data_IF_583613626271
#
_entry.id   IF_583613626271
#
_cell.length_a   1.000
_cell.length_b   1.000
_cell.length_c   1.000
_cell.angle_alpha   90.00
_cell.angle_beta   90.00
_cell.angle_gamma   90.00
#
_symmetry.space_group_name_H-M   'P 1'
#
loop_
_entity.id
_entity.type
_entity.pdbx_description
1 polymer ?
#
# COMPACT_ATOMS: atom_id res chain seq x y z
N UNK A 1 25.54 -3.99 -74.51
CA UNK A 1 23.75 -3.77 -74.09
C UNK A 1 24.30 -4.31 -72.10
N UNK A 2 24.43 -3.45 -71.37
CA UNK A 2 24.68 -3.20 -69.92
C UNK A 2 23.26 -3.18 -68.98
N UNK A 3 22.69 -4.05 -68.47
CA UNK A 3 22.01 -3.42 -67.15
C UNK A 3 22.07 -4.94 -66.56
N UNK A 4 22.89 -4.43 -65.54
CA UNK A 4 23.58 -5.60 -64.64
C UNK A 4 22.27 -5.06 -63.54
N UNK A 5 21.39 -6.08 -63.20
CA UNK A 5 20.52 -6.08 -62.12
C UNK A 5 21.40 -6.10 -60.57
N UNK A 6 21.31 -4.92 -60.05
CA UNK A 6 22.45 -4.71 -58.98
C UNK A 6 20.66 -5.10 -57.37
N UNK A 7 20.57 -6.00 -56.89
CA UNK A 7 19.75 -6.62 -55.85
C UNK A 7 20.73 -5.45 -54.63
N UNK A 8 19.88 -4.85 -53.92
CA UNK A 8 20.47 -4.04 -53.19
C UNK A 8 20.19 -4.99 -51.71
N UNK A 9 21.67 -5.46 -51.59
CA UNK A 9 21.58 -6.55 -50.58
C UNK A 9 21.87 -5.63 -49.00
N UNK A 10 22.01 -4.38 -49.43
CA UNK A 10 22.04 -3.19 -48.08
C UNK A 10 20.73 -2.83 -47.16
N UNK A 11 19.47 -3.97 -47.17
CA UNK A 11 18.05 -3.76 -46.28
C UNK A 11 18.84 -4.78 -45.01
N UNK A 12 19.17 -5.22 -44.34
CA UNK A 12 19.43 -6.33 -43.33
C UNK A 12 20.33 -6.31 -42.32
N UNK A 13 20.44 -4.78 -41.28
CA UNK A 13 21.27 -4.50 -40.49
C UNK A 13 20.51 -3.49 -39.42
N UNK A 14 19.46 -4.29 -38.60
CA UNK A 14 18.90 -3.46 -37.43
C UNK A 14 19.99 -2.89 -37.31
N UNK A 15 19.77 -1.33 -36.63
CA UNK A 15 21.37 -0.96 -36.18
C UNK A 15 21.60 -1.53 -34.98
N UNK A 16 22.59 -1.91 -34.53
CA UNK A 16 23.03 -2.55 -32.76
C UNK A 16 23.15 -1.43 -31.90
N UNK A 17 22.79 -0.35 -32.20
CA UNK A 17 22.09 0.54 -31.28
C UNK A 17 21.15 0.52 -30.47
N UNK A 18 21.15 0.42 -29.38
CA UNK A 18 19.67 0.94 -28.55
C UNK A 18 19.27 1.85 -28.89
N UNK A 19 17.81 1.38 -29.21
CA UNK A 19 17.03 2.70 -29.48
C UNK A 19 16.46 3.12 -28.32
N UNK A 20 17.19 4.67 -28.20
CA UNK A 20 17.54 5.44 -27.16
C UNK A 20 15.84 6.78 -26.84
N UNK A 21 15.03 6.59 -27.87
CA UNK A 21 13.61 6.75 -27.60
C UNK A 21 12.76 6.23 -26.69
N UNK A 22 12.96 4.76 -27.30
CA UNK A 22 12.24 3.67 -25.98
C UNK A 22 13.00 3.49 -24.74
N UNK A 23 14.17 3.41 -24.49
CA UNK A 23 15.26 3.43 -23.45
C UNK A 23 14.49 4.86 -22.77
N UNK A 24 14.08 6.04 -23.55
CA UNK A 24 14.03 7.12 -22.58
C UNK A 24 12.68 6.83 -21.96
N UNK A 25 11.72 6.54 -22.54
CA UNK A 25 10.57 5.71 -22.23
C UNK A 25 9.76 5.41 -21.48
N UNK A 26 11.13 3.89 -21.30
CA UNK A 26 10.92 2.82 -20.40
C UNK A 26 11.73 3.72 -19.36
N UNK A 27 12.26 4.60 -19.28
CA UNK A 27 12.69 5.59 -18.18
C UNK A 27 11.92 5.81 -17.60
N UNK A 28 10.93 6.65 -18.45
CA UNK A 28 9.91 7.73 -17.72
C UNK A 28 8.53 6.74 -17.39
N UNK A 29 8.26 5.73 -17.80
CA UNK A 29 7.11 5.46 -17.50
C UNK A 29 7.67 4.48 -16.19
N UNK A 30 9.01 4.07 -15.67
CA UNK A 30 9.70 2.79 -14.58
C UNK A 30 9.53 4.38 -13.45
N UNK A 31 9.72 5.26 -13.78
CA UNK A 31 10.20 6.57 -12.49
C UNK A 31 8.55 7.24 -12.24
N UNK A 32 7.75 6.68 -13.36
CA UNK A 32 6.21 7.51 -12.83
C UNK A 32 5.57 6.11 -12.16
N UNK A 33 6.00 4.79 -12.26
CA UNK A 33 5.98 3.77 -11.76
C UNK A 33 5.91 3.74 -10.14
N UNK A 34 7.46 4.12 -10.17
CA UNK A 34 7.52 4.07 -8.66
C UNK A 34 7.48 4.98 -7.68
N UNK A 35 7.20 6.29 -8.37
CA UNK A 35 6.72 7.38 -7.71
C UNK A 35 4.92 7.07 -7.49
N UNK A 36 4.46 6.50 -7.94
CA UNK A 36 3.06 5.85 -7.56
C UNK A 36 3.12 4.85 -6.56
N UNK A 37 4.03 3.60 -6.09
CA UNK A 37 4.22 2.71 -5.27
C UNK A 37 4.88 4.08 -4.23
N UNK A 38 6.00 5.25 -4.41
CA UNK A 38 6.39 5.65 -3.40
C UNK A 38 5.28 6.20 -2.31
N UNK A 39 4.39 6.86 -2.95
CA UNK A 39 3.24 7.89 -2.86
C UNK A 39 1.83 6.68 -2.00
N UNK A 40 1.63 5.53 -2.43
CA UNK A 40 0.57 4.64 -2.20
C UNK A 40 1.64 4.13 -0.59
N UNK A 41 2.61 3.76 -0.77
CA UNK A 41 3.43 3.29 0.78
C UNK A 41 3.34 4.05 1.46
N UNK A 42 3.97 5.47 1.41
CA UNK A 42 3.79 6.77 2.42
C UNK A 42 2.37 6.81 2.90
N UNK A 43 1.24 7.03 1.77
CA UNK A 43 -0.42 7.26 2.58
C UNK A 43 -0.49 6.05 2.93
N UNK A 44 -0.50 4.34 2.63
CA UNK A 44 -0.88 3.79 3.65
C UNK A 44 0.22 3.55 5.36
N UNK A 45 1.32 4.18 4.93
CA UNK A 45 2.22 4.33 6.43
C UNK A 45 1.26 5.48 7.21
N UNK A 46 0.52 6.35 6.72
CA UNK A 46 0.10 7.30 7.24
C UNK A 46 -1.02 6.91 8.06
N UNK A 47 -2.23 6.18 7.28
CA UNK A 47 -3.57 5.95 7.10
C UNK A 47 -3.09 4.81 8.80
N UNK A 48 -2.36 3.90 8.28
CA UNK A 48 -1.64 3.52 10.33
C UNK A 48 -0.96 4.01 10.83
N UNK A 49 -0.35 5.07 10.94
CA UNK A 49 0.08 5.99 12.16
C UNK A 49 -1.34 6.72 13.23
N UNK A 50 -2.13 7.49 12.22
CA UNK A 50 -3.27 7.93 12.50
C UNK A 50 -4.29 6.51 12.55
N UNK A 51 -4.72 5.91 12.61
CA UNK A 51 -5.15 4.90 13.31
C UNK A 51 -5.07 4.55 14.73
N UNK A 52 -3.81 4.08 14.58
CA UNK A 52 -2.90 3.82 15.63
C UNK A 52 -3.30 4.82 16.98
N UNK A 53 -2.64 6.01 16.44
CA UNK A 53 -2.84 7.05 17.16
C UNK A 53 -4.26 7.38 17.91
N UNK A 54 -5.70 7.24 16.58
CA UNK A 54 -6.71 7.60 17.34
C UNK A 54 -6.93 6.55 17.81
N UNK A 55 -6.45 5.14 18.13
CA UNK A 55 -6.92 4.09 18.45
C UNK A 55 -6.04 4.38 20.22
N UNK A 56 -5.16 4.63 20.31
CA UNK A 56 -4.59 4.83 21.74
C UNK A 56 -4.69 5.82 22.58
N UNK A 57 -5.51 6.99 21.92
CA UNK A 57 -5.77 8.33 22.29
C UNK A 57 -7.05 7.51 22.98
N UNK A 58 -8.30 6.86 22.39
CA UNK A 58 -9.18 6.59 22.88
C UNK A 58 -8.89 5.40 24.01
N UNK A 59 -7.92 4.48 23.89
CA UNK A 59 -7.86 3.47 24.91
C UNK A 59 -7.36 4.67 26.14
N UNK A 60 -6.62 5.43 26.34
CA UNK A 60 -6.14 5.90 27.45
C UNK A 60 -7.20 7.09 28.03
N UNK A 61 -8.17 7.58 27.33
CA UNK A 61 -9.32 8.36 27.94
C UNK A 61 -10.47 7.38 28.64
N UNK A 62 -10.32 6.24 28.33
CA UNK A 62 -11.31 5.41 29.03
C UNK A 62 -10.34 4.80 30.14
N UNK A 63 -9.08 4.81 30.01
CA UNK A 63 -8.29 4.32 31.08
C UNK A 63 -8.24 5.42 32.65
N UNK A 64 -8.48 6.82 32.13
CA UNK A 64 -8.16 7.89 33.16
C UNK A 64 -9.78 7.77 33.68
N UNK A 65 -10.91 7.77 32.30
CA UNK A 65 -12.64 7.41 33.16
C UNK A 65 -12.43 6.41 33.93
N UNK A 66 -11.80 4.94 33.85
CA UNK A 66 -11.74 3.92 34.82
C UNK A 66 -11.18 5.01 36.27
N UNK A 67 -10.46 5.20 36.59
CA UNK A 67 -9.65 5.73 37.44
C UNK A 67 -10.76 7.02 38.37
N UNK A 68 -11.62 7.63 37.37
CA UNK A 68 -12.50 8.61 38.32
C UNK A 68 -13.64 7.96 38.56
N UNK A 69 -13.98 6.80 37.88
CA UNK A 69 -15.08 5.58 38.23
C UNK A 69 -15.21 5.34 39.31
N UNK A 70 -13.94 4.23 39.47
CA UNK A 70 -13.36 3.52 40.97
C UNK A 70 -13.18 4.36 42.22
N UNK A 71 -12.95 6.26 42.01
CA UNK A 71 -12.77 6.78 42.88
C UNK A 71 -14.18 7.09 43.54
N UNK A 72 -14.98 7.06 43.08
CA UNK A 72 -16.27 7.23 43.39
C UNK A 72 -17.23 6.15 43.62
N UNK A 73 -16.53 5.05 43.29
CA UNK A 73 -17.06 4.16 43.88
C UNK A 73 -17.37 3.74 45.54
N UNK A 74 -18.47 3.13 46.06
CA UNK A 74 -18.91 3.07 47.58
C UNK A 74 -18.84 1.92 47.80
N UNK A 75 -19.23 0.68 47.24
CA UNK A 75 -19.56 -0.58 47.35
C UNK A 75 -18.39 -1.55 46.03
N UNK A 76 -18.28 -2.60 46.94
CA UNK A 76 -17.64 -3.87 46.03
C UNK A 76 -18.50 -4.07 44.45
N UNK A 77 -19.73 -3.83 44.64
CA UNK A 77 -20.32 -4.07 43.34
C UNK A 77 -20.70 -3.10 42.79
N UNK A 78 -20.19 -1.61 42.81
CA UNK A 78 -20.14 -0.44 42.21
C UNK A 78 -18.55 -0.98 41.18
N UNK A 79 -17.95 -1.10 42.59
CA UNK A 79 -16.29 -1.80 41.65
C UNK A 79 -16.85 -2.51 40.50
N UNK A 80 -17.35 -3.72 41.00
CA UNK A 80 -17.34 -5.24 39.65
C UNK A 80 -18.14 -4.54 38.78
N UNK A 81 -19.38 -3.44 38.96
CA UNK A 81 -19.85 -3.12 37.46
C UNK A 81 -18.89 -2.31 36.52
N UNK A 82 -18.03 -1.26 37.21
CA UNK A 82 -17.39 -0.55 36.73
C UNK A 82 -15.99 -1.12 35.98
N UNK A 83 -15.35 -2.22 36.53
CA UNK A 83 -14.54 -3.08 36.00
C UNK A 83 -15.41 -4.15 34.46
N UNK A 84 -16.39 -4.70 34.98
CA UNK A 84 -16.80 -5.54 33.86
C UNK A 84 -17.26 -4.34 32.42
N UNK A 85 -17.63 -3.31 33.34
CA UNK A 85 -18.10 -2.31 31.58
C UNK A 85 -16.92 -1.79 31.38
N UNK A 86 -15.73 -2.02 31.80
CA UNK A 86 -14.92 -1.45 31.32
C UNK A 86 -13.76 -2.48 30.16
N UNK A 87 -13.75 -3.48 30.53
CA UNK A 87 -12.92 -4.46 30.12
C UNK A 87 -14.35 -4.77 28.89
N UNK A 88 -15.45 -4.61 29.18
CA UNK A 88 -16.48 -5.17 27.63
C UNK A 88 -16.17 -4.08 26.57
N UNK A 89 -16.19 -2.59 26.99
CA UNK A 89 -15.70 -1.89 26.15
C UNK A 89 -14.06 -1.93 25.41
N UNK A 90 -13.24 -2.18 26.37
CA UNK A 90 -12.16 -2.65 25.90
C UNK A 90 -12.11 -4.22 24.74
N UNK A 91 -12.64 -5.01 25.01
CA UNK A 91 -12.92 -5.79 24.40
C UNK A 91 -13.18 -5.35 22.43
N UNK A 92 -14.47 -4.49 22.66
CA UNK A 92 -15.19 -4.18 21.51
C UNK A 92 -14.31 -2.88 20.66
N UNK A 93 -13.78 -2.06 21.59
CA UNK A 93 -12.39 -1.21 20.94
C UNK A 93 -11.19 -2.21 20.62
N UNK A 94 -10.90 -3.21 20.92
CA UNK A 94 -9.57 -3.91 20.42
C UNK A 94 -10.02 -5.09 19.05
N UNK A 95 -11.50 -5.32 19.26
CA UNK A 95 -11.93 -5.85 18.14
C UNK A 95 -12.19 -5.33 16.92
N UNK A 96 -12.98 -4.12 17.41
CA UNK A 96 -12.88 -3.24 15.67
C UNK A 96 -11.71 -2.79 15.30
N UNK A 97 -10.91 -2.38 15.91
CA UNK A 97 -9.37 -1.77 15.70
C UNK A 97 -8.85 -2.85 15.09
N UNK A 98 -8.75 -4.14 15.43
CA UNK A 98 -8.28 -4.91 14.69
C UNK A 98 -8.68 -5.39 13.44
N UNK A 99 -10.15 -5.20 13.24
CA UNK A 99 -10.67 -5.56 12.07
C UNK A 99 -10.42 -4.24 11.19
N UNK A 100 -10.78 -2.30 11.57
CA UNK A 100 -10.02 -1.81 10.92
C UNK A 100 -8.81 -2.20 9.99
N UNK A 101 -7.53 -2.57 11.11
CA UNK A 101 -6.21 -2.49 10.65
C UNK A 101 -5.93 -4.13 9.71
N UNK A 102 -7.00 -4.80 9.51
CA UNK A 102 -7.35 -5.86 8.66
C UNK A 102 -7.22 -5.04 7.65
N UNK A 103 -8.23 -4.27 7.41
CA UNK A 103 -8.77 -3.73 6.16
C UNK A 103 -7.68 -3.02 5.28
N UNK A 104 -7.60 -1.99 6.78
CA UNK A 104 -5.72 -1.57 5.74
C UNK A 104 -4.91 -2.02 5.40
N UNK A 105 -4.31 -3.18 6.05
CA UNK A 105 -3.51 -4.36 5.25
C UNK A 105 -4.05 -4.54 4.37
N UNK A 106 -5.10 -5.34 3.96
CA UNK A 106 -5.78 -5.83 2.91
C UNK A 106 -5.77 -5.01 1.61
N UNK A 107 -6.22 -3.83 1.80
CA UNK A 107 -6.12 -3.04 0.77
C UNK A 107 -4.84 -2.74 0.06
N UNK A 108 -3.63 -2.57 0.77
CA UNK A 108 -2.26 -2.31 0.52
C UNK A 108 -1.51 -3.67 0.31
N UNK A 109 -2.67 -4.46 0.59
CA UNK A 109 -1.24 -5.69 -0.47
C UNK A 109 -2.03 -6.06 -1.54
N UNK A 110 -3.35 -5.75 -1.45
CA UNK A 110 -4.55 -5.85 -3.03
C UNK A 110 -3.84 -4.57 -3.96
N UNK A 111 -3.81 -3.34 -3.15
CA UNK A 111 -2.61 -2.50 -3.88
C UNK A 111 -1.43 -2.96 -4.95
N UNK A 112 -0.98 -3.83 -3.86
CA UNK A 112 0.71 -3.80 -4.16
C UNK A 112 0.79 -5.24 -5.13
N UNK A 113 -0.48 -5.80 -5.48
CA UNK A 113 -0.52 -7.17 -6.17
C UNK A 113 -0.86 -6.39 -7.56
N UNK A 114 -1.50 -5.64 -7.58
CA UNK A 114 -1.69 -4.99 -8.56
C UNK A 114 -0.38 -4.19 -9.27
N UNK A 115 0.19 -3.23 -9.23
CA UNK A 115 1.10 -2.74 -9.49
C UNK A 115 1.98 -3.74 -9.50
N UNK A 116 2.42 -5.00 -8.99
CA UNK A 116 3.11 -5.91 -9.47
C UNK A 116 2.93 -6.65 -10.83
N UNK A 117 1.40 -6.75 -11.37
CA UNK A 117 0.69 -7.54 -12.30
C UNK A 117 1.27 -6.26 -13.15
N UNK A 118 0.49 -5.28 -13.08
CA UNK A 118 1.34 -3.94 -14.69
C UNK A 118 2.44 -3.94 -14.56
N UNK A 119 3.50 -3.69 -13.77
CA UNK A 119 4.97 -4.15 -14.27
C UNK A 119 4.93 -5.42 -14.78
N UNK A 120 4.80 -6.66 -14.66
CA UNK A 120 4.69 -7.67 -14.94
C UNK A 120 4.34 -7.27 -16.80
N UNK A 121 2.91 -7.13 -17.05
CA UNK A 121 2.68 -6.91 -18.30
C UNK A 121 3.22 -5.95 -18.71
N UNK A 122 3.86 -4.63 -18.58
CA UNK A 122 4.79 -3.67 -19.15
C UNK A 122 6.12 -4.65 -19.49
N UNK A 123 6.51 -5.24 -18.29
CA UNK A 123 7.81 -5.89 -19.37
C UNK A 123 7.83 -7.27 -20.72
N UNK A 124 6.33 -7.85 -20.11
CA UNK A 124 6.22 -9.24 -21.07
C UNK A 124 5.76 -8.46 -22.41
N UNK A 125 4.79 -7.18 -22.40
CA UNK A 125 5.01 -6.62 -23.88
C UNK A 125 6.03 -5.98 -24.54
N UNK A 126 7.12 -5.41 -23.67
CA UNK A 126 8.15 -5.10 -23.97
C UNK A 126 9.22 -6.07 -25.19
N UNK A 127 9.22 -7.95 -24.47
CA UNK A 127 9.67 -8.65 -25.02
C UNK A 127 9.04 -9.58 -26.21
N UNK A 128 7.77 -9.04 -26.50
CA UNK A 128 7.16 -9.06 -27.64
C UNK A 128 7.27 -8.54 -28.52
N UNK A 129 7.74 -7.09 -28.50
CA UNK A 129 7.80 -5.78 -30.26
C UNK A 129 9.45 -5.83 -29.89
N UNK A 130 10.23 -7.00 -29.47
CA UNK A 130 11.47 -6.98 -29.68
C UNK A 130 12.41 -8.27 -30.41
#
# INVERSE_FOLDING_TARGET
MTTTSHDNVFEKHGSPFPDMARASELNGTMFGEAAKFNAHVSTTLQNLGKEWSDFVGTRLREDVQLIRTLHDCHSLQDLQQAYAQFWQTAFTHYGDEAQKMLRITQGAMDEAREAAKDMREMMTSTDRAA
#
